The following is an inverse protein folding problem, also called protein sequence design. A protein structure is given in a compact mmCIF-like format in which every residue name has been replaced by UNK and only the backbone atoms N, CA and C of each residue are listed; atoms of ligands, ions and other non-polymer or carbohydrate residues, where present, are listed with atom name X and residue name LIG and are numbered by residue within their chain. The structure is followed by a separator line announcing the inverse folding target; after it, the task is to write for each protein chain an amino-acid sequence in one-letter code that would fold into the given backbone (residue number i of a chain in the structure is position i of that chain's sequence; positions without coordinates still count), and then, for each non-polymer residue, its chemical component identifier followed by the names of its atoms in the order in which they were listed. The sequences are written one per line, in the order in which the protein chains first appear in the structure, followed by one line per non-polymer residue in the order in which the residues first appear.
data_IF_190862563245
#
_entry.id   IF_190862563245
#
_cell.length_a   1.000
_cell.length_b   1.000
_cell.length_c   1.000
_cell.angle_alpha   90.00
_cell.angle_beta   90.00
_cell.angle_gamma   90.00
#
_symmetry.space_group_name_H-M   'P 1'
#
loop_
_entity.id
_entity.type
_entity.pdbx_description
1 polymer ?
#
# COMPACT_ATOMS: atom_id res chain seq x y z
N UNK A 1 -23.64 -14.85 3.94
CA UNK A 1 -22.59 -14.25 3.59
C UNK A 1 -21.26 -14.69 4.55
N UNK A 2 -20.67 -15.63 3.83
CA UNK A 2 -19.18 -16.17 5.34
C UNK A 2 -18.26 -15.37 4.88
N UNK A 3 -18.32 -14.24 5.39
CA UNK A 3 -17.18 -13.53 6.15
C UNK A 3 -15.92 -13.96 6.05
N UNK A 4 -14.98 -14.22 5.05
CA UNK A 4 -13.67 -15.19 5.38
C UNK A 4 -12.51 -14.15 5.48
N UNK A 5 -11.81 -14.26 6.02
CA UNK A 5 -10.58 -13.44 6.18
C UNK A 5 -9.04 -14.49 6.02
N UNK A 6 -8.27 -13.83 5.26
CA UNK A 6 -7.08 -14.18 5.27
C UNK A 6 -6.14 -13.57 6.29
N UNK A 7 -5.48 -14.49 7.09
CA UNK A 7 -4.83 -14.14 8.61
C UNK A 7 -3.46 -14.12 8.19
N UNK A 8 -2.32 -15.29 7.44
CA UNK A 8 -1.47 -15.44 7.09
C UNK A 8 -1.29 -16.37 6.36
N UNK A 9 -0.03 -16.01 5.51
CA UNK A 9 0.56 -17.17 4.42
C UNK A 9 2.28 -17.50 4.81
N UNK A 10 2.21 -18.89 5.44
CA UNK A 10 3.61 -19.63 5.95
C UNK A 10 3.78 -20.66 5.37
N UNK A 11 5.13 -21.18 5.83
CA UNK A 11 5.57 -22.33 4.64
C UNK A 11 6.13 -23.28 5.91
N UNK A 12 6.24 -24.24 5.92
CA UNK A 12 6.75 -25.43 6.54
C UNK A 12 8.18 -26.11 5.98
N UNK A 13 8.62 -26.84 6.54
CA UNK A 13 9.86 -27.29 5.69
C UNK A 13 9.24 -28.64 5.05
N UNK A 14 9.83 -29.25 3.65
CA UNK A 14 9.43 -30.71 2.99
C UNK A 14 8.92 -32.12 4.30
N UNK A 15 10.29 -31.68 4.59
CA UNK A 15 10.20 -33.35 5.70
C UNK A 15 8.83 -32.93 6.94
N UNK A 16 8.48 -31.81 7.19
CA UNK A 16 7.77 -31.60 8.27
C UNK A 16 6.31 -31.34 7.82
N UNK A 17 5.56 -31.65 6.21
CA UNK A 17 4.47 -30.76 5.82
C UNK A 17 3.25 -31.68 7.37
N UNK A 18 2.47 -30.49 6.95
CA UNK A 18 1.24 -29.81 7.53
C UNK A 18 -0.12 -30.71 6.54
N UNK A 19 -1.43 -31.02 6.81
CA UNK A 19 -2.19 -31.61 6.42
C UNK A 19 -3.25 -30.50 5.81
N UNK A 20 -3.30 -30.60 4.62
CA UNK A 20 -4.50 -29.10 4.65
C UNK A 20 -6.20 -29.95 4.72
N UNK A 21 -6.80 -28.75 5.49
CA UNK A 21 -7.87 -28.69 6.48
C UNK A 21 -8.88 -28.51 5.04
N UNK A 22 -9.21 -28.35 3.80
CA UNK A 22 -9.58 -27.77 2.75
C UNK A 22 -10.71 -29.18 2.54
N UNK A 23 -12.04 -28.95 2.44
CA UNK A 23 -13.10 -30.45 2.61
C UNK A 23 -12.63 -30.86 1.62
N UNK A 24 -12.46 -32.47 2.08
CA UNK A 24 -12.26 -33.59 1.08
C UNK A 24 -10.48 -33.54 0.42
N UNK A 25 -9.80 -32.50 0.78
CA UNK A 25 -8.55 -32.58 0.42
C UNK A 25 -7.21 -33.14 1.17
N UNK A 26 -7.29 -33.47 2.38
CA UNK A 26 -6.33 -33.77 3.11
C UNK A 26 -4.99 -34.25 2.68
N UNK A 27 -4.30 -33.53 1.49
CA UNK A 27 -3.49 -33.60 1.19
C UNK A 27 -2.13 -33.04 2.15
N UNK A 28 -0.75 -33.54 2.03
CA UNK A 28 0.31 -32.78 3.00
C UNK A 28 1.23 -31.79 1.96
N UNK A 29 0.75 -30.37 2.86
CA UNK A 29 0.87 -29.17 2.05
C UNK A 29 2.43 -28.84 3.12
N UNK A 30 3.06 -27.57 2.03
CA UNK A 30 4.62 -27.51 2.85
C UNK A 30 4.95 -26.06 2.68
N UNK A 31 4.29 -25.68 1.24
CA UNK A 31 4.66 -24.72 0.59
C UNK A 31 3.52 -23.65 0.35
N UNK A 32 3.15 -22.20 0.97
CA UNK A 32 2.12 -21.39 0.60
C UNK A 32 0.91 -22.17 1.31
N UNK A 33 1.05 -22.11 2.49
CA UNK A 33 0.28 -22.82 3.27
C UNK A 33 -0.72 -20.93 4.03
N UNK A 34 -2.24 -21.39 3.47
CA UNK A 34 -2.77 -20.15 3.32
C UNK A 34 -3.86 -20.58 5.16
N UNK A 35 -3.42 -19.43 5.77
CA UNK A 35 -4.44 -19.65 7.58
C UNK A 35 -5.81 -18.87 6.84
N UNK A 36 -6.90 -19.54 7.33
CA UNK A 36 -8.44 -18.65 6.88
C UNK A 36 -8.75 -18.88 8.10
N UNK A 37 -9.82 -17.54 8.41
CA UNK A 37 -10.71 -17.94 9.31
C UNK A 37 -11.83 -17.41 8.42
N UNK A 38 -12.68 -18.76 9.02
CA UNK A 38 -13.71 -19.33 8.09
C UNK A 38 -14.87 -19.41 9.29
N UNK A 39 -15.23 -17.45 9.51
CA UNK A 39 -16.65 -17.60 10.63
C UNK A 39 -16.05 -18.14 12.05
N UNK A 40 -14.99 -17.83 12.58
CA UNK A 40 -14.57 -18.19 13.39
C UNK A 40 -13.59 -19.02 13.72
N UNK A 41 -13.68 -20.57 12.53
CA UNK A 41 -13.05 -21.83 12.07
C UNK A 41 -11.57 -21.20 11.62
N UNK A 42 -10.46 -21.66 12.42
CA UNK A 42 -9.26 -21.66 11.96
C UNK A 42 -8.90 -22.56 10.60
N UNK A 43 -8.43 -22.33 9.40
CA UNK A 43 -8.11 -23.35 8.17
C UNK A 43 -6.94 -23.23 8.18
N UNK A 44 -6.27 -24.31 7.90
CA UNK A 44 -5.07 -24.36 7.21
C UNK A 44 -4.88 -24.76 5.42
N UNK A 45 -5.26 -24.04 4.46
CA UNK A 45 -5.42 -24.62 3.12
C UNK A 45 -4.34 -24.30 1.81
N UNK A 46 -4.07 -25.17 1.33
CA UNK A 46 -3.00 -25.02 0.40
C UNK A 46 -3.45 -24.35 -0.79
N UNK A 47 -1.84 -23.53 -1.42
CA UNK A 47 -2.41 -22.76 -2.76
C UNK A 47 -3.26 -23.25 -3.61
N UNK A 48 -3.43 -24.61 -4.20
CA UNK A 48 -4.16 -25.03 -5.01
C UNK A 48 -5.49 -25.37 -4.37
N UNK A 49 -6.11 -25.70 -3.04
CA UNK A 49 -7.29 -25.90 -2.77
C UNK A 49 -8.04 -24.95 -2.38
N UNK A 50 -7.23 -23.62 -2.03
CA UNK A 50 -7.93 -22.28 -1.57
C UNK A 50 -8.58 -21.61 -2.92
N UNK A 51 -8.21 -21.87 -4.15
CA UNK A 51 -8.59 -21.36 -5.37
C UNK A 51 -10.17 -22.22 -5.46
N UNK A 52 -10.02 -23.71 -5.14
CA UNK A 52 -10.86 -24.51 -5.62
C UNK A 52 -12.20 -23.68 -5.28
N UNK A 53 -13.33 -24.64 -5.79
CA UNK A 53 -14.85 -24.03 -5.36
C UNK A 53 -15.73 -22.68 -4.81
N UNK A 54 -14.31 -21.87 -5.54
CA UNK A 54 -15.03 -20.25 -5.19
C UNK A 54 -14.88 -20.42 -3.63
N UNK A 55 -13.88 -20.65 -3.07
CA UNK A 55 -13.30 -21.21 -1.54
C UNK A 55 -12.77 -19.24 -1.15
N UNK A 56 -12.04 -18.79 -2.24
CA UNK A 56 -11.23 -17.54 -2.35
C UNK A 56 -12.58 -16.26 -2.26
N UNK A 57 -13.73 -16.82 -2.69
CA UNK A 57 -14.68 -15.68 -3.25
C UNK A 57 -14.73 -14.96 -1.99
N UNK A 58 -14.29 -13.72 -2.49
CA UNK A 58 -14.49 -12.73 -1.09
C UNK A 58 -13.39 -12.87 -0.57
N UNK A 59 -12.09 -13.63 -0.37
CA UNK A 59 -10.89 -13.31 0.46
C UNK A 59 -9.64 -12.11 -0.41
N UNK A 60 -9.14 -11.25 -0.09
CA UNK A 60 -8.12 -10.83 -0.55
C UNK A 60 -7.07 -11.98 -0.56
N UNK A 61 -6.75 -13.11 -1.29
CA UNK A 61 -5.17 -13.40 -1.61
C UNK A 61 -3.68 -13.04 -1.51
N UNK A 62 -3.97 -11.32 -1.64
CA UNK A 62 -2.90 -10.91 -1.75
C UNK A 62 -2.10 -10.10 -0.25
N UNK A 63 -3.21 -9.53 0.47
CA UNK A 63 -3.04 -8.90 1.69
C UNK A 63 -3.37 -9.89 3.07
N UNK A 64 -2.37 -11.14 3.48
CA UNK A 64 -2.77 -11.70 4.59
C UNK A 64 -2.46 -10.35 5.43
N UNK A 65 -3.31 -10.66 6.61
CA UNK A 65 -3.35 -9.99 8.24
C UNK A 65 -2.29 -9.38 8.83
N UNK A 66 -1.66 -10.68 9.14
CA UNK A 66 -0.61 -11.02 10.14
C UNK A 66 1.21 -10.72 9.67
N UNK A 67 1.59 -10.89 8.24
CA UNK A 67 2.32 -11.68 7.34
C UNK A 67 2.90 -10.88 6.52
N UNK A 68 3.82 -9.91 5.95
CA UNK A 68 4.47 -9.21 5.38
C UNK A 68 5.16 -10.08 4.00
N UNK A 69 5.11 -10.91 3.84
CA UNK A 69 6.10 -12.12 3.27
C UNK A 69 5.29 -11.99 2.20
N UNK A 70 5.55 -11.29 0.43
CA UNK A 70 5.37 -11.63 -0.50
C UNK A 70 5.69 -12.99 -1.23
N UNK A 71 4.97 -13.92 -1.86
CA UNK A 71 5.96 -15.17 -2.08
C UNK A 71 5.63 -16.78 -1.52
N UNK A 72 6.54 -17.25 -0.98
CA UNK A 72 6.23 -18.46 -0.63
C UNK A 72 5.69 -18.49 1.23
N UNK A 73 5.14 -17.51 1.60
CA UNK A 73 5.23 -17.30 3.20
C UNK A 73 6.32 -17.08 4.10
N UNK A 74 5.98 -16.73 5.54
CA UNK A 74 7.25 -16.78 6.41
C UNK A 74 7.21 -18.46 6.40
N UNK A 75 8.83 -19.03 6.57
CA UNK A 75 8.91 -20.15 6.84
C UNK A 75 9.11 -20.27 8.57
N UNK A 76 8.60 -21.11 8.72
CA UNK A 76 8.28 -21.40 10.57
C UNK A 76 8.96 -22.50 10.80
N UNK A 77 9.72 -22.41 11.69
CA UNK A 77 10.37 -23.57 12.66
C UNK A 77 9.61 -24.28 12.87
N UNK A 78 10.16 -25.64 13.19
CA UNK A 78 9.55 -26.91 14.09
C UNK A 78 9.37 -26.48 15.15
N UNK A 79 9.22 -25.53 15.95
CA UNK A 79 8.35 -25.00 17.48
C UNK A 79 7.19 -24.72 17.03
N UNK A 80 7.28 -23.48 15.85
CA UNK A 80 6.23 -22.76 15.18
C UNK A 80 5.24 -23.81 14.52
N UNK A 81 5.90 -25.15 13.68
CA UNK A 81 5.23 -25.39 13.60
C UNK A 81 4.36 -26.24 14.72
N UNK A 82 4.90 -26.62 14.89
CA UNK A 82 4.16 -27.48 16.57
C UNK A 82 3.34 -26.99 16.90
N UNK A 83 3.14 -25.55 17.21
CA UNK A 83 2.18 -25.12 17.69
C UNK A 83 0.86 -24.55 16.37
N UNK A 84 1.68 -24.43 15.04
CA UNK A 84 0.87 -24.57 14.06
C UNK A 84 -0.26 -25.78 14.55
N UNK A 85 0.10 -26.46 14.50
CA UNK A 85 -0.71 -27.76 14.78
C UNK A 85 -1.46 -28.33 16.01
N UNK A 86 -0.58 -28.11 17.45
CA UNK A 86 -1.42 -28.60 18.66
C UNK A 86 -2.42 -26.88 19.28
N UNK A 87 -2.24 -25.75 18.85
CA UNK A 87 -2.63 -24.77 19.00
C UNK A 87 -3.03 -23.29 18.21
N UNK A 88 -3.40 -23.77 16.76
CA UNK A 88 -3.22 -22.81 16.04
C UNK A 88 -3.40 -21.12 16.26
N UNK A 89 -4.58 -20.99 17.11
CA UNK A 89 -4.40 -19.85 17.83
C UNK A 89 -3.71 -19.07 18.81
N UNK A 90 -2.66 -19.81 18.95
CA UNK A 90 -1.74 -19.22 19.69
C UNK A 90 -0.79 -18.91 18.70
N UNK A 91 -0.42 -19.91 17.96
CA UNK A 91 0.70 -19.01 16.66
C UNK A 91 0.17 -17.89 16.32
N UNK A 92 -1.19 -17.95 15.79
CA UNK A 92 -1.55 -16.35 15.52
C UNK A 92 -1.28 -15.13 16.36
N UNK A 93 -1.49 -15.67 17.72
CA UNK A 93 -1.53 -14.41 18.22
C UNK A 93 -0.01 -13.87 18.51
N UNK A 94 0.84 -14.98 18.75
CA UNK A 94 2.28 -14.87 18.62
C UNK A 94 2.57 -13.89 17.31
N UNK A 95 1.99 -14.52 15.69
CA UNK A 95 2.30 -13.62 14.85
C UNK A 95 1.68 -12.12 14.67
N UNK A 96 0.51 -12.06 15.37
CA UNK A 96 -0.10 -10.93 15.77
C UNK A 96 0.50 -10.11 16.38
N UNK A 97 1.20 -10.63 17.37
CA UNK A 97 1.76 -9.48 18.67
C UNK A 97 3.62 -9.19 17.82
N UNK A 98 3.83 -9.83 17.40
CA UNK A 98 5.34 -9.48 16.16
C UNK A 98 4.99 -8.97 15.01
N UNK A 99 3.82 -8.63 14.69
CA UNK A 99 3.73 -8.15 13.50
C UNK A 99 3.25 -6.25 14.39
N UNK A 100 2.49 -6.47 15.18
CA UNK A 100 1.98 -5.13 15.78
C UNK A 100 3.31 -4.42 16.78
N UNK A 101 3.91 -4.93 17.16
CA UNK A 101 5.38 -4.72 17.46
C UNK A 101 6.35 -4.44 16.71
N UNK A 102 6.37 -4.87 15.56
CA UNK A 102 7.03 -4.80 14.23
C UNK A 102 6.51 -3.03 14.04
N UNK A 103 5.58 -2.53 13.59
CA UNK A 103 4.50 -1.51 12.98
C UNK A 103 5.15 -0.40 14.39
N UNK A 104 4.46 -0.98 15.62
CA UNK A 104 5.38 0.05 17.18
C UNK A 104 6.82 0.52 16.68
N UNK A 105 7.57 -0.63 16.96
CA UNK A 105 9.09 -0.35 16.90
C UNK A 105 9.96 0.73 15.43
N UNK A 106 8.91 0.51 14.36
CA UNK A 106 9.33 1.11 13.34
C UNK A 106 8.68 2.80 13.23
N UNK A 107 7.28 2.96 13.88
CA UNK A 107 6.63 3.96 14.60
C UNK A 107 7.62 5.06 15.23
N UNK A 108 8.30 4.19 16.19
CA UNK A 108 8.83 5.03 17.36
C UNK A 108 10.30 5.45 16.85
N UNK A 109 11.02 4.68 15.37
CA UNK A 109 11.83 4.97 14.86
C UNK A 109 12.08 5.97 13.85
N UNK A 110 10.78 6.33 13.21
CA UNK A 110 10.16 7.60 12.13
C UNK A 110 10.54 8.27 13.33
N UNK A 111 9.30 8.28 14.26
CA UNK A 111 9.19 9.51 15.37
C UNK A 111 10.44 10.11 16.04
N UNK A 112 11.44 9.07 16.02
CA UNK A 112 12.89 9.39 16.56
C UNK A 112 14.25 10.47 15.32
N UNK A 113 13.69 9.58 14.43
CA UNK A 113 14.43 10.14 13.00
C UNK A 113 14.11 11.58 12.74
N UNK A 114 12.79 12.11 12.52
CA UNK A 114 11.84 13.06 12.42
C UNK A 114 12.29 14.47 13.53
N UNK A 115 12.82 13.91 14.84
CA UNK A 115 13.16 14.47 15.90
C UNK A 115 14.73 15.02 15.11
N UNK A 116 15.66 14.14 15.20
CA UNK A 116 16.89 14.37 15.16
C UNK A 116 16.84 15.03 13.50
N UNK A 117 16.08 15.30 12.94
CA UNK A 117 15.93 16.16 11.40
C UNK A 117 15.93 17.37 11.72
N UNK A 118 14.57 17.93 12.69
CA UNK A 118 14.62 18.81 12.96
C UNK A 118 15.33 19.79 14.21
N UNK A 119 16.09 18.65 14.71
CA UNK A 119 17.12 19.77 15.65
C UNK A 119 18.42 19.86 14.80
N UNK A 120 18.74 19.36 13.71
CA UNK A 120 19.83 19.77 12.99
C UNK A 120 18.73 21.20 11.80
N UNK A 121 17.91 21.46 12.01
CA UNK A 121 17.41 22.37 11.21
C UNK A 121 17.09 23.40 12.00
N UNK A 122 18.10 23.80 13.24
CA UNK A 122 18.30 25.58 13.35
C UNK A 122 18.68 26.24 12.76
N UNK A 123 17.43 27.73 12.51
CA UNK A 123 17.94 28.07 11.36
C UNK A 123 19.41 29.23 12.38
N UNK A 124 19.81 29.45 11.14
CA UNK A 124 20.80 30.93 11.44
C UNK A 124 19.76 31.64 10.76
N UNK A 125 19.19 32.67 11.01
CA UNK A 125 18.29 34.33 10.14
C UNK A 125 18.84 34.73 9.12
N UNK A 126 17.72 34.51 8.22
CA UNK A 126 18.14 35.21 7.13
C UNK A 126 17.19 35.31 6.30
N UNK A 127 16.20 36.33 6.29
CA UNK A 127 14.60 36.18 5.18
C UNK A 127 15.26 36.62 3.33
N UNK A 128 14.30 36.30 3.09
CA UNK A 128 14.05 37.04 1.90
C UNK A 128 12.56 36.80 1.18
N UNK A 129 11.80 37.66 1.38
CA UNK A 129 10.62 38.19 0.17
C UNK A 129 9.60 37.51 0.08
N UNK A 130 8.62 37.63 0.25
CA UNK A 130 7.27 37.36 0.32
C UNK A 130 6.48 37.94 -1.53
N UNK A 131 6.26 37.35 -2.19
CA UNK A 131 4.88 37.49 -3.26
C UNK A 131 3.62 37.59 -3.10
N UNK A 132 2.90 39.17 -3.67
CA UNK A 132 1.52 39.46 -2.61
C UNK A 132 0.65 37.92 -3.80
N UNK A 133 -0.38 38.58 -3.20
CA UNK A 133 -1.89 37.47 -3.32
C UNK A 133 -2.68 37.60 -4.61
N UNK A 134 -2.43 37.19 -5.79
CA UNK A 134 -3.47 37.43 -7.04
C UNK A 134 -5.10 36.68 -7.08
N UNK A 135 -5.52 37.71 -7.26
CA UNK A 135 -7.00 37.20 -7.06
C UNK A 135 -8.44 36.50 -7.49
N UNK A 136 -9.12 35.57 -7.05
CA UNK A 136 -10.00 35.02 -7.48
C UNK A 136 -11.20 34.77 -8.60
N UNK A 137 -11.47 34.03 -9.38
CA UNK A 137 -12.27 34.21 -10.42
C UNK A 137 -13.12 33.07 -10.17
N UNK A 138 -14.42 33.08 -11.24
CA UNK A 138 -15.54 32.86 -10.19
C UNK A 138 -15.71 31.46 -10.49
N UNK A 139 -17.21 31.10 -9.44
CA UNK A 139 -17.65 29.61 -9.71
C UNK A 139 -18.54 29.36 -10.85
N UNK A 140 -18.01 28.83 -11.72
CA UNK A 140 -18.70 27.79 -13.29
C UNK A 140 -18.75 26.70 -13.33
N UNK A 141 -20.56 26.63 -12.97
CA UNK A 141 -22.15 25.82 -13.68
C UNK A 141 -21.12 24.40 -13.54
N UNK A 142 -21.56 23.45 -13.26
CA UNK A 142 -21.54 21.78 -13.64
C UNK A 142 -22.36 21.55 -14.28
N UNK A 143 -22.16 21.25 -15.32
CA UNK A 143 -22.46 20.37 -16.88
C UNK A 143 -21.57 19.85 -17.42
N UNK A 144 -20.56 20.73 -18.28
CA UNK A 144 -19.73 20.17 -19.44
C UNK A 144 -18.47 19.85 -19.02
N UNK A 145 -17.58 20.37 -18.09
CA UNK A 145 -16.48 20.61 -17.41
C UNK A 145 -15.78 18.90 -16.68
N UNK A 146 -17.33 18.48 -16.72
CA UNK A 146 -16.90 16.69 -16.40
C UNK A 146 -16.37 15.51 -17.13
N UNK A 147 -16.19 15.87 -18.26
CA UNK A 147 -15.60 14.85 -19.76
C UNK A 147 -14.32 15.52 -19.85
N UNK A 148 -14.09 16.51 -19.04
CA UNK A 148 -12.39 16.79 -18.93
C UNK A 148 -12.04 16.93 -18.08
N UNK A 149 -12.68 16.87 -16.66
CA UNK A 149 -12.09 16.74 -15.47
C UNK A 149 -12.03 15.38 -14.61
N UNK A 150 -12.25 14.58 -15.59
CA UNK A 150 -12.02 12.80 -14.52
C UNK A 150 -10.61 12.38 -15.53
N UNK A 151 -9.88 12.02 -13.86
CA UNK A 151 -8.76 11.29 -13.79
C UNK A 151 -8.95 10.22 -15.54
N UNK A 152 -7.69 9.86 -16.03
CA UNK A 152 -7.45 9.02 -17.45
C UNK A 152 -7.53 7.75 -16.51
N UNK A 153 -7.70 7.28 -15.75
CA UNK A 153 -7.56 6.09 -14.67
C UNK A 153 -9.52 5.72 -14.48
N UNK A 154 -9.68 4.81 -15.33
CA UNK A 154 -11.36 4.91 -14.56
C UNK A 154 -11.85 4.11 -13.01
N UNK A 155 -10.44 3.44 -13.01
CA UNK A 155 -10.57 3.20 -11.09
C UNK A 155 -10.59 4.36 -9.92
N UNK A 156 -10.00 5.58 -10.47
CA UNK A 156 -9.69 6.03 -9.30
C UNK A 156 -11.05 6.89 -8.96
N UNK A 157 -11.03 7.60 -7.59
CA UNK A 157 -12.23 7.76 -7.05
C UNK A 157 -12.14 9.57 -7.24
N UNK A 158 -12.78 9.86 -7.81
CA UNK A 158 -12.85 11.26 -8.55
C UNK A 158 -13.93 12.25 -7.33
N UNK A 159 -13.93 11.74 -6.42
CA UNK A 159 -14.04 12.23 -5.08
C UNK A 159 -13.22 12.88 -3.97
N UNK A 160 -12.38 11.95 -4.02
CA UNK A 160 -11.08 11.89 -3.09
C UNK A 160 -9.93 12.95 -3.73
N UNK A 161 -9.76 13.52 -2.51
CA UNK A 161 -8.27 14.34 -2.82
C UNK A 161 -6.96 14.03 -3.42
N UNK A 162 -6.68 14.33 -4.79
CA UNK A 162 -5.16 14.21 -5.29
C UNK A 162 -4.40 15.02 -4.67
N UNK A 163 -2.71 14.81 -4.80
CA UNK A 163 -2.00 15.36 -4.03
C UNK A 163 -0.77 15.03 -5.50
N UNK A 164 -0.34 16.29 -5.89
CA UNK A 164 0.62 16.57 -6.68
C UNK A 164 1.92 16.73 -6.01
N UNK A 165 2.69 16.46 -6.54
CA UNK A 165 4.40 16.12 -5.90
C UNK A 165 5.12 16.13 -7.19
N UNK A 166 5.97 17.36 -7.33
CA UNK A 166 7.00 17.81 -7.82
C UNK A 166 8.47 17.35 -7.68
N UNK A 167 9.56 16.70 -8.13
CA UNK A 167 10.25 16.59 -7.36
C UNK A 167 11.69 17.18 -8.02
N UNK A 168 12.87 17.25 -7.50
CA UNK A 168 14.49 18.32 -7.94
C UNK A 168 14.85 18.06 -9.15
N UNK A 169 14.87 16.47 -9.72
CA UNK A 169 15.19 15.87 -10.87
C UNK A 169 14.48 15.96 -11.85
N UNK A 170 13.29 16.73 -11.91
CA UNK A 170 11.86 16.80 -12.75
C UNK A 170 10.96 15.99 -12.60
N UNK A 171 10.97 15.33 -12.13
CA UNK A 171 10.35 13.93 -11.68
C UNK A 171 8.86 14.01 -11.38
N UNK A 172 7.63 13.72 -11.24
CA UNK A 172 6.41 14.36 -10.75
C UNK A 172 5.62 13.23 -10.25
N UNK A 173 4.73 13.20 -9.34
CA UNK A 173 3.85 11.91 -9.28
C UNK A 173 2.76 12.67 -8.45
N UNK A 174 1.88 11.69 -8.83
CA UNK A 174 0.19 11.77 -8.08
C UNK A 174 0.04 11.09 -7.42
N UNK A 175 -0.63 11.12 -6.30
CA UNK A 175 -1.39 10.28 -5.20
C UNK A 175 -2.95 10.43 -5.27
N UNK A 176 -3.67 8.92 -5.72
CA UNK A 176 -4.89 9.22 -5.91
C UNK A 176 -5.43 7.97 -4.97
N UNK A 177 -6.40 7.69 -5.04
CA UNK A 177 -7.39 6.69 -4.08
C UNK A 177 -8.08 5.89 -5.28
N UNK A 178 -7.84 4.37 -5.09
CA UNK A 178 -9.32 3.21 -5.66
C UNK A 178 -10.60 3.41 -5.01
N UNK A 179 -11.27 3.59 -6.26
CA UNK A 179 -12.76 3.97 -5.81
C UNK A 179 -13.23 2.26 -5.14
N UNK A 180 -12.72 1.19 -5.74
CA UNK A 180 -13.29 0.13 -5.36
C UNK A 180 -12.86 -0.32 -3.93
N UNK A 181 -10.80 -0.34 -3.44
CA UNK A 181 -10.42 -0.67 -2.62
C UNK A 181 -10.36 0.28 -1.32
N UNK A 182 -10.41 1.32 -1.86
CA UNK A 182 -9.97 2.66 -1.03
C UNK A 182 -8.11 2.66 -0.82
N UNK A 183 -7.60 1.65 -1.55
CA UNK A 183 -6.24 2.02 -1.44
C UNK A 183 -5.53 3.07 -2.03
N UNK A 184 -4.61 3.38 -1.24
CA UNK A 184 -3.78 4.41 -2.32
C UNK A 184 -2.74 3.95 -3.03
N UNK A 185 -2.65 4.63 -3.97
CA UNK A 185 -1.61 4.89 -5.59
C UNK A 185 -0.79 5.77 -5.72
N UNK A 186 0.27 5.86 -6.16
CA UNK A 186 1.07 6.81 -6.49
C UNK A 186 1.71 6.43 -7.79
N UNK A 187 1.16 7.50 -9.15
CA UNK A 187 1.21 7.05 -10.36
C UNK A 187 2.53 8.35 -10.96
N UNK A 188 3.94 8.07 -11.42
CA UNK A 188 4.17 9.01 -12.23
C UNK A 188 3.24 10.02 -13.28
N UNK A 189 3.57 11.01 -12.93
CA UNK A 189 2.38 11.81 -14.15
C UNK A 189 3.56 12.75 -14.66
N UNK A 190 4.36 13.55 -15.61
CA UNK A 190 4.05 12.48 -16.77
C UNK A 190 4.81 11.12 -16.45
N UNK A 191 4.36 10.18 -17.17
CA UNK A 191 5.61 9.08 -16.94
C UNK A 191 6.76 9.56 -17.71
N UNK A 192 7.93 8.69 -16.75
CA UNK A 192 9.65 8.75 -16.65
C UNK A 192 10.15 7.41 -16.46
N UNK A 193 10.99 7.14 -16.92
CA UNK A 193 11.94 6.32 -16.79
C UNK A 193 12.76 5.90 -15.63
N UNK A 194 12.00 4.64 -15.59
CA UNK A 194 12.50 4.22 -13.80
C UNK A 194 11.99 4.17 -12.44
N UNK A 195 10.59 4.84 -12.86
CA UNK A 195 9.50 5.23 -11.78
C UNK A 195 9.12 3.92 -11.04
N UNK A 196 9.16 2.93 -11.48
CA UNK A 196 8.69 1.36 -10.86
C UNK A 196 9.72 1.19 -9.99
N UNK A 197 11.14 1.58 -10.32
CA UNK A 197 11.95 1.40 -8.80
C UNK A 197 12.06 2.47 -8.06
N UNK A 198 11.55 3.43 -7.94
CA UNK A 198 11.91 4.75 -7.30
C UNK A 198 11.26 4.70 -6.07
N UNK A 199 10.34 3.97 -5.62
CA UNK A 199 10.02 3.45 -4.18
C UNK A 199 10.33 2.06 -4.27
N UNK A 200 11.01 2.28 -2.69
CA UNK A 200 11.38 0.73 -2.13
C UNK A 200 10.17 -0.14 -1.93
N UNK A 201 10.50 -1.26 -2.50
CA UNK A 201 9.52 -2.50 -2.52
C UNK A 201 8.87 -2.96 -0.99
N UNK A 202 9.32 -2.39 0.43
CA UNK A 202 8.71 -2.45 1.50
C UNK A 202 7.56 -0.90 1.75
N UNK A 203 7.60 -0.03 0.70
CA UNK A 203 6.71 1.51 0.78
C UNK A 203 5.72 1.16 -0.28
N UNK A 204 6.06 0.23 -1.67
CA UNK A 204 4.55 0.08 -2.26
C UNK A 204 5.19 -0.65 -3.47
N UNK A 205 4.02 -1.25 -4.03
CA UNK A 205 4.55 -2.18 -4.92
C UNK A 205 3.82 -1.87 -6.10
N UNK A 206 4.66 -2.58 -7.56
CA UNK A 206 3.90 -2.27 -9.17
C UNK A 206 2.60 -2.68 -8.74
N UNK A 207 1.57 -2.36 -9.43
CA UNK A 207 0.44 -2.39 -9.64
C UNK A 207 0.51 -2.27 -11.09
N UNK A 208 0.33 -3.75 -11.81
CA UNK A 208 0.59 -4.06 -13.56
C UNK A 208 -0.60 -3.59 -14.12
N UNK A 209 -2.12 -3.28 -13.17
CA UNK A 209 -3.11 -3.18 -13.93
C UNK A 209 -3.62 -1.96 -13.32
N UNK A 210 -2.70 -1.21 -12.76
CA UNK A 210 -3.23 0.17 -12.50
C UNK A 210 -1.99 1.53 -12.83
N UNK A 211 -1.17 0.87 -13.83
CA UNK A 211 -0.04 1.71 -14.06
C UNK A 211 1.13 2.56 -12.94
N UNK A 212 0.88 2.41 -11.57
CA UNK A 212 1.33 3.27 -11.16
C UNK A 212 1.91 1.84 -9.38
N UNK A 213 2.24 2.82 -8.40
CA UNK A 213 2.99 1.88 -7.64
C UNK A 213 1.33 1.78 -6.56
N UNK A 214 0.95 1.13 -6.37
CA UNK A 214 -0.11 0.44 -4.72
C UNK A 214 0.70 1.07 -3.55
N UNK A 215 0.35 1.28 -2.42
CA UNK A 215 0.98 1.85 -1.26
C UNK A 215 0.27 1.21 0.31
N UNK A 216 0.78 0.16 0.73
CA UNK A 216 -0.61 0.16 1.71
C UNK A 216 -0.75 1.18 2.63
N UNK A 217 0.72 2.02 2.77
CA UNK A 217 0.51 3.19 3.74
C UNK A 217 0.72 4.38 3.38
N UNK A 218 0.27 5.39 3.17
CA UNK A 218 0.61 6.47 1.90
C UNK A 218 1.50 7.34 2.92
N UNK A 219 1.77 7.28 4.23
CA UNK A 219 2.68 8.05 5.18
C UNK A 219 4.37 7.84 5.06
N UNK A 220 4.22 6.46 5.29
CA UNK A 220 5.87 6.00 5.08
C UNK A 220 6.06 6.65 3.25
N UNK A 221 5.23 6.03 2.86
CA UNK A 221 5.83 6.77 0.95
C UNK A 221 5.54 8.29 0.98
N UNK A 222 4.97 8.67 1.09
CA UNK A 222 5.10 9.96 1.92
C UNK A 222 5.88 10.64 2.22
N UNK A 223 6.56 10.61 3.48
CA UNK A 223 8.01 10.60 3.94
C UNK A 223 9.10 10.19 3.24
N UNK A 224 9.50 9.33 2.72
CA UNK A 224 10.33 8.57 1.44
C UNK A 224 10.19 9.97 0.43
N UNK A 225 8.72 10.33 -0.25
CA UNK A 225 9.26 11.54 -1.75
C UNK A 225 9.90 12.26 -0.93
N UNK A 226 9.20 13.09 0.32
CA UNK A 226 9.34 14.13 1.02
C UNK A 226 11.11 14.70 1.60
N UNK A 227 11.75 13.27 1.82
CA UNK A 227 13.09 13.27 1.98
C UNK A 227 13.96 13.22 1.28
N UNK A 228 13.31 13.17 -0.43
CA UNK A 228 14.20 13.65 -1.05
C UNK A 228 14.26 15.61 -1.88
N UNK A 229 13.45 15.91 -0.87
CA UNK A 229 13.33 17.34 -1.03
C UNK A 229 12.32 17.97 -2.12
N UNK A 230 11.25 17.43 -2.27
CA UNK A 230 10.32 18.01 -3.80
C UNK A 230 10.61 19.12 -3.46
N UNK A 231 10.70 20.09 -4.78
CA UNK A 231 10.15 21.14 -5.21
C UNK A 231 8.87 21.71 -5.10
N UNK A 232 7.75 20.61 -5.13
CA UNK A 232 6.40 21.65 -4.87
C UNK A 232 5.52 20.10 -4.33
N UNK A 233 4.89 20.63 -3.23
CA UNK A 233 3.91 19.28 -2.71
C UNK A 233 2.33 20.40 -2.76
N UNK A 234 1.12 19.68 -3.17
CA UNK A 234 0.26 20.37 -3.40
C UNK A 234 -1.00 19.79 -3.40
N UNK A 235 -1.81 19.67 -2.59
CA UNK A 235 -3.41 19.03 -2.54
C UNK A 235 -4.36 19.44 -3.17
N UNK A 236 -4.64 19.13 -4.43
CA UNK A 236 -5.66 19.46 -5.13
C UNK A 236 -6.93 18.71 -5.08
N UNK A 237 -8.10 20.14 -5.10
CA UNK A 237 -9.33 19.41 -5.15
C UNK A 237 -9.69 18.55 -5.98
N UNK A 238 -9.34 18.20 -6.73
CA UNK A 238 -9.49 17.32 -8.35
C UNK A 238 -8.45 17.20 -9.29
N UNK A 239 -8.86 16.38 -9.99
CA UNK A 239 -7.67 15.62 -11.19
C UNK A 239 -7.37 17.24 -12.64
N UNK A 240 -8.75 17.90 -12.69
CA UNK A 240 -8.15 19.03 -13.34
C UNK A 240 -7.26 19.96 -12.94
N UNK A 241 -6.96 20.59 -11.78
CA UNK A 241 -6.18 20.96 -10.66
C UNK A 241 -4.77 20.49 -10.33
N UNK A 242 -4.67 19.20 -10.56
CA UNK A 242 -3.43 18.16 -10.45
C UNK A 242 -2.77 18.16 -12.17
N UNK A 243 -3.97 18.13 -12.93
CA UNK A 243 -3.01 18.56 -14.47
C UNK A 243 -2.77 20.04 -14.28
N UNK A 244 -3.39 20.56 -14.36
CA UNK A 244 -2.74 21.99 -14.16
C UNK A 244 -1.50 23.13 -13.66
N UNK A 245 -1.36 21.84 -12.50
CA UNK A 245 -0.19 22.39 -11.55
C UNK A 245 1.02 21.34 -12.73
N UNK A 246 0.90 20.04 -12.96
CA UNK A 246 1.83 19.16 -13.80
C UNK A 246 2.28 20.05 -15.40
N UNK A 247 1.47 20.80 -15.68
CA UNK A 247 1.72 21.73 -16.91
C UNK A 247 2.46 22.63 -16.31
N UNK A 248 2.27 23.32 -15.40
CA UNK A 248 3.70 24.21 -14.81
C UNK A 248 5.07 23.96 -14.95
N UNK A 249 4.84 22.80 -14.67
CA UNK A 249 6.34 21.88 -14.80
C UNK A 249 6.53 21.33 -15.88
N UNK A 250 5.56 20.60 -16.72
CA UNK A 250 5.81 19.80 -17.79
C UNK A 250 4.86 20.82 -19.04
N UNK A 251 5.19 21.83 -20.10
CA UNK A 251 4.53 22.33 -20.83
C UNK A 251 4.18 21.52 -21.92
N UNK A 252 4.65 20.22 -21.83
CA UNK A 252 4.10 19.10 -22.93
C UNK A 252 2.71 18.36 -22.69
N UNK A 253 2.12 18.23 -21.86
CA UNK A 253 1.20 17.85 -21.24
C UNK A 253 -0.08 18.53 -21.43
#
# INVERSE_FOLDING_TARGET
MNQRRLLAIVSVNQENRVRCMFPNCNHPIHKRIYVVDDAGDIKLIGSTCITKDGYAAGIDLSQPAYSVSSGNGRELTEEERQILISNTHELLARLKNEYEAQLASEALQALAMSQALAAKARPTNSPPSRPTPAPMPPKLVVGEALRNALPPWPWVDPLRSVLFIQMADGSSWLRVQSRDSGSHHLIPYPEFVGWQDYLPSHLGHLNSTRDGIEVPSIGPALMFLRAQKPVCESVCRGFAQARQMARQYHPHL
#
